data_IF_465128746204
#
_entry.id   IF_465128746204
#
_cell.length_a   1.000
_cell.length_b   1.000
_cell.length_c   1.000
_cell.angle_alpha   90.00
_cell.angle_beta   90.00
_cell.angle_gamma   90.00
#
_symmetry.space_group_name_H-M   'P 1'
#
loop_
_entity.id
_entity.type
_entity.pdbx_description
1 polymer ?
#
# COMPACT_ATOMS: atom_id res chain seq x y z
N UNK A 1 -10.94 21.06 -10.35
CA UNK A 1 -11.33 20.24 -11.71
C UNK A 1 -12.04 18.97 -11.38
N UNK A 2 -12.33 18.57 -10.20
CA UNK A 2 -13.42 17.38 -10.10
C UNK A 2 -14.35 18.09 -8.96
N UNK A 3 -14.11 18.69 -8.05
CA UNK A 3 -15.08 19.35 -6.92
C UNK A 3 -16.28 18.44 -6.11
N UNK A 4 -16.89 18.70 -7.24
CA UNK A 4 -18.79 17.88 -6.52
C UNK A 4 -18.33 16.39 -7.58
N UNK A 5 -17.77 15.74 -7.87
CA UNK A 5 -17.91 14.38 -8.07
C UNK A 5 -17.65 13.68 -7.05
N UNK A 6 -18.01 12.21 -6.67
CA UNK A 6 -17.77 11.77 -5.72
C UNK A 6 -16.59 11.18 -5.65
N UNK A 7 -15.40 11.03 -4.73
CA UNK A 7 -14.20 10.74 -4.45
C UNK A 7 -13.74 9.55 -3.71
N UNK A 8 -14.63 9.02 -2.83
CA UNK A 8 -14.26 8.04 -1.29
C UNK A 8 -15.61 7.69 -1.47
N UNK A 9 -15.92 6.46 -1.04
CA UNK A 9 -16.97 5.48 -0.82
C UNK A 9 -16.93 4.39 0.31
N UNK A 10 -17.34 4.59 1.56
CA UNK A 10 -17.31 3.19 2.17
C UNK A 10 -18.18 2.48 1.66
N UNK A 11 -17.45 1.00 1.76
CA UNK A 11 -18.36 0.01 0.86
C UNK A 11 -19.58 -0.26 1.46
N UNK A 12 -19.61 -0.52 2.48
CA UNK A 12 -20.76 -0.59 4.15
C UNK A 12 -21.54 0.22 4.42
N UNK A 13 -21.19 1.60 4.72
CA UNK A 13 -22.32 2.16 5.39
C UNK A 13 -23.29 3.24 3.86
N UNK A 14 -22.08 3.38 2.64
CA UNK A 14 -22.11 4.12 1.75
C UNK A 14 -21.97 5.25 1.86
N UNK A 15 -21.48 5.92 2.71
CA UNK A 15 -21.17 7.56 3.38
C UNK A 15 -20.08 7.75 1.72
N UNK A 16 -20.73 8.73 1.31
CA UNK A 16 -19.63 9.53 0.09
C UNK A 16 -19.12 10.92 0.16
N UNK A 17 -17.81 11.26 0.48
CA UNK A 17 -17.69 12.37 0.17
C UNK A 17 -17.18 12.91 -1.37
N UNK A 18 -17.81 14.15 -1.77
CA UNK A 18 -16.70 14.24 -3.11
C UNK A 18 -15.97 14.65 -3.09
N UNK A 19 -14.63 14.95 -4.03
CA UNK A 19 -13.52 15.81 -3.90
C UNK A 19 -13.61 16.46 -3.06
N UNK A 20 -14.85 17.85 -3.34
CA UNK A 20 -14.44 19.23 -2.55
C UNK A 20 -14.52 18.90 -1.24
N UNK A 21 -15.75 18.11 -0.85
CA UNK A 21 -15.69 17.27 0.71
C UNK A 21 -14.73 16.40 1.32
N UNK A 22 -13.96 15.95 1.01
CA UNK A 22 -12.46 15.85 1.10
C UNK A 22 -11.46 16.18 1.12
N UNK A 23 -11.59 17.44 0.21
CA UNK A 23 -9.89 18.28 0.90
C UNK A 23 -10.71 19.06 1.75
N UNK A 24 -11.95 19.27 1.91
CA UNK A 24 -12.05 19.83 3.32
C UNK A 24 -12.13 19.23 4.44
N UNK A 25 -12.48 17.87 4.36
CA UNK A 25 -11.93 17.24 5.79
C UNK A 25 -10.56 17.37 6.25
N UNK A 26 -9.51 17.05 4.74
CA UNK A 26 -8.17 16.89 5.29
C UNK A 26 -7.74 18.67 5.23
N UNK A 27 -7.74 19.60 4.66
CA UNK A 27 -7.72 20.73 6.01
C UNK A 27 -8.05 21.27 7.16
N UNK A 28 -9.30 20.70 7.33
CA UNK A 28 -10.06 20.69 8.82
C UNK A 28 -9.06 20.07 9.94
N UNK A 29 -8.38 19.05 9.31
CA UNK A 29 -7.28 18.20 10.47
C UNK A 29 -6.03 18.53 10.30
N UNK A 30 -5.62 19.51 8.69
CA UNK A 30 -4.36 19.30 9.00
C UNK A 30 -4.21 21.28 9.74
N UNK A 31 -5.46 22.00 9.98
CA UNK A 31 -5.26 23.16 10.62
C UNK A 31 -5.14 22.83 11.63
N UNK A 32 -6.18 21.87 12.55
CA UNK A 32 -6.42 21.00 13.56
C UNK A 32 -4.92 20.62 14.32
N UNK A 33 -4.33 19.99 13.16
CA UNK A 33 -2.83 19.16 13.52
C UNK A 33 -2.31 20.55 13.90
N UNK A 34 -1.98 21.96 13.33
CA UNK A 34 -0.93 22.76 13.10
C UNK A 34 -1.11 23.36 14.89
N UNK A 35 -2.52 23.61 14.87
CA UNK A 35 -3.06 24.01 16.51
C UNK A 35 -2.55 23.66 17.70
N UNK A 36 -2.18 22.30 17.35
CA UNK A 36 -1.37 21.42 18.71
C UNK A 36 -0.08 21.41 18.75
N UNK A 37 0.30 22.39 19.94
CA UNK A 37 1.26 23.35 20.05
C UNK A 37 2.00 22.08 20.60
N UNK A 38 1.75 20.86 21.31
CA UNK A 38 1.99 20.17 22.09
C UNK A 38 3.38 18.95 20.80
N UNK A 39 2.63 18.93 19.19
CA UNK A 39 3.20 17.88 18.44
C UNK A 39 4.65 19.11 18.13
N UNK A 40 6.11 18.33 18.46
CA UNK A 40 7.20 18.74 18.30
C UNK A 40 7.56 17.81 17.42
N UNK A 41 6.82 16.26 17.84
CA UNK A 41 7.16 15.07 16.13
C UNK A 41 7.33 15.37 15.11
N UNK A 42 7.80 15.18 14.48
CA UNK A 42 7.54 15.10 12.40
C UNK A 42 6.75 14.02 12.23
N UNK A 43 6.93 13.26 13.28
CA UNK A 43 6.44 11.04 12.74
C UNK A 43 4.96 11.38 13.68
N UNK A 44 3.83 11.00 12.84
CA UNK A 44 2.77 10.65 13.28
C UNK A 44 2.35 9.01 13.20
N UNK A 45 2.05 8.31 14.21
CA UNK A 45 1.68 7.18 14.31
C UNK A 45 -0.02 7.08 13.57
N UNK A 46 -0.37 6.09 12.56
CA UNK A 46 -1.62 5.67 12.56
C UNK A 46 -1.62 4.26 12.66
N UNK A 47 -2.40 3.57 13.37
CA UNK A 47 -2.94 1.97 13.31
C UNK A 47 -4.37 1.73 13.40
N UNK A 48 -5.09 2.02 12.47
CA UNK A 48 -6.29 2.51 12.46
C UNK A 48 -6.95 1.17 10.98
N UNK A 49 -8.75 0.98 11.36
CA UNK A 49 -9.24 0.61 10.10
C UNK A 49 -9.44 0.99 9.02
N UNK A 50 -9.40 0.99 7.46
CA UNK A 50 -9.61 1.58 6.77
C UNK A 50 -11.07 2.09 6.68
N UNK A 51 -10.75 3.90 6.88
CA UNK A 51 -12.08 4.98 7.03
C UNK A 51 -11.89 5.57 5.92
N UNK A 52 -12.61 6.67 6.16
CA UNK A 52 -12.60 8.22 6.01
C UNK A 52 -11.59 8.38 6.69
N UNK A 53 -11.60 8.82 7.88
CA UNK A 53 -10.59 9.50 9.14
C UNK A 53 -9.07 9.01 8.56
N UNK A 54 -9.31 8.09 8.64
CA UNK A 54 -7.56 7.70 7.96
C UNK A 54 -6.82 8.02 7.25
N UNK A 55 -7.30 7.86 5.69
CA UNK A 55 -7.44 8.09 4.45
C UNK A 55 -7.25 9.91 5.00
N UNK A 56 -7.99 10.57 5.34
CA UNK A 56 -8.36 12.06 5.55
C UNK A 56 -7.06 12.45 6.44
N UNK A 57 -6.88 12.00 7.43
CA UNK A 57 -5.38 12.03 7.90
C UNK A 57 -4.09 11.56 7.45
N UNK A 58 -4.17 10.69 6.42
CA UNK A 58 -2.66 10.60 5.37
C UNK A 58 -2.49 11.47 4.90
N UNK A 59 -3.64 12.05 4.36
CA UNK A 59 -3.40 13.61 3.10
C UNK A 59 -2.95 14.44 3.66
N UNK A 60 -3.86 14.89 4.90
CA UNK A 60 -3.60 16.34 6.20
C UNK A 60 -2.13 16.31 6.61
N UNK A 61 -1.30 14.77 7.41
CA UNK A 61 0.08 14.98 7.52
C UNK A 61 0.88 15.54 6.20
N UNK A 62 0.84 14.89 5.23
CA UNK A 62 1.53 15.27 4.08
C UNK A 62 1.12 17.11 3.98
N UNK A 63 0.05 17.24 3.64
CA UNK A 63 -0.43 18.97 3.15
C UNK A 63 0.28 19.36 4.48
N UNK A 64 0.85 19.51 5.80
CA UNK A 64 1.82 19.98 6.98
C UNK A 64 3.05 19.18 7.09
N UNK A 65 3.46 18.55 6.33
CA UNK A 65 4.87 18.44 6.30
C UNK A 65 5.29 17.15 7.50
N UNK A 66 4.75 16.74 7.75
CA UNK A 66 4.57 15.38 8.90
C UNK A 66 4.65 14.12 7.78
N UNK A 67 5.39 13.32 8.77
CA UNK A 67 5.21 12.18 8.17
C UNK A 67 4.63 11.10 8.49
N UNK A 68 3.85 10.65 8.24
CA UNK A 68 2.93 9.18 8.50
C UNK A 68 3.92 8.63 8.88
N UNK A 69 3.42 7.21 10.12
CA UNK A 69 3.93 5.93 10.53
C UNK A 69 3.18 5.02 9.96
N UNK A 70 2.78 4.71 8.77
CA UNK A 70 1.62 3.39 8.89
C UNK A 70 1.96 2.19 9.40
N UNK A 71 1.16 1.91 10.37
CA UNK A 71 1.53 0.91 11.51
C UNK A 71 0.53 -0.43 11.15
N UNK A 72 0.76 -1.61 10.63
CA UNK A 72 0.09 -2.47 10.52
C UNK A 72 -0.62 -3.00 11.79
N UNK A 73 -2.01 -3.01 11.79
CA UNK A 73 -2.57 -3.46 12.57
C UNK A 73 -2.93 -5.01 13.26
N UNK A 74 -2.05 -6.02 12.18
CA UNK A 74 -1.75 -7.30 12.56
C UNK A 74 -0.46 -7.28 13.46
N UNK A 75 0.27 -5.98 13.50
CA UNK A 75 1.38 -6.52 14.54
C UNK A 75 0.88 -6.30 16.01
N UNK A 76 1.46 -7.03 17.23
CA UNK A 76 1.31 -7.01 18.60
C UNK A 76 2.61 -7.06 19.19
N UNK A 77 2.95 -6.93 20.54
CA UNK A 77 3.43 -7.57 21.57
C UNK A 77 4.64 -6.61 21.10
N UNK A 78 6.09 -7.09 20.79
CA UNK A 78 7.22 -6.23 20.85
C UNK A 78 7.61 -6.38 19.48
N UNK A 79 6.95 -6.96 18.40
CA UNK A 79 6.80 -6.80 17.28
C UNK A 79 6.25 -5.07 16.70
N UNK A 80 5.10 -4.93 17.28
CA UNK A 80 4.00 -3.21 17.17
C UNK A 80 5.47 -2.40 18.55
N UNK A 81 5.47 -2.64 19.57
CA UNK A 81 6.26 -1.46 20.24
C UNK A 81 8.05 -1.84 20.01
N UNK A 82 7.87 -2.45 19.17
CA UNK A 82 9.65 -1.64 18.49
C UNK A 82 9.16 -0.95 17.57
N UNK A 83 8.34 -1.07 16.42
CA UNK A 83 7.77 -0.28 15.39
C UNK A 83 7.63 1.14 15.67
N UNK A 84 6.94 1.40 16.84
CA UNK A 84 6.56 2.26 17.29
C UNK A 84 7.59 3.32 17.94
N UNK A 85 8.45 2.60 18.99
CA UNK A 85 9.70 3.06 19.60
C UNK A 85 10.49 3.38 18.38
N UNK A 86 11.05 2.87 17.30
CA UNK A 86 11.75 3.19 16.20
C UNK A 86 11.54 4.54 15.77
N UNK A 87 10.64 4.76 15.67
CA UNK A 87 10.43 5.48 15.24
C UNK A 87 9.61 7.10 15.85
N UNK A 88 10.23 7.12 17.21
CA UNK A 88 9.57 7.92 17.79
C UNK A 88 8.77 8.88 18.21
N UNK A 89 7.54 8.34 17.44
CA UNK A 89 6.28 8.83 17.29
C UNK A 89 6.06 8.84 18.82
N UNK A 90 5.28 10.52 19.05
CA UNK A 90 4.79 11.34 20.69
C UNK A 90 3.31 11.25 19.88
N UNK A 91 2.59 11.43 18.54
CA UNK A 91 1.37 11.08 18.95
C UNK A 91 1.20 9.90 18.22
N UNK A 92 0.00 9.05 17.82
CA UNK A 92 -1.02 8.49 17.23
C UNK A 92 -2.40 8.20 17.11
N UNK A 93 -2.63 8.46 16.26
CA UNK A 93 -3.90 8.07 15.84
C UNK A 93 -4.60 6.46 15.76
N UNK A 94 -5.72 6.44 16.36
CA UNK A 94 -6.19 4.73 16.90
C UNK A 94 -7.95 4.88 16.94
N UNK A 95 -8.29 3.53 17.23
CA UNK A 95 -9.55 3.64 17.46
C UNK A 95 -9.92 2.20 18.76
N UNK A 96 -10.99 2.18 19.08
CA UNK A 96 -11.01 1.25 20.39
C UNK A 96 -10.71 -0.71 20.02
N UNK A 97 -10.62 -0.71 18.74
CA UNK A 97 -10.98 -2.63 18.00
C UNK A 97 -8.89 -2.34 18.21
N UNK A 98 -8.24 -1.30 18.38
CA UNK A 98 -5.95 -1.44 18.57
C UNK A 98 -6.23 -1.01 20.16
N UNK A 99 -7.18 -1.04 21.19
CA UNK A 99 -6.63 -0.71 22.81
C UNK A 99 -6.14 -1.87 22.89
N UNK A 100 -6.78 -3.43 22.80
CA UNK A 100 -6.11 -3.94 23.16
C UNK A 100 -4.68 -4.46 23.17
N UNK A 101 -4.13 -4.17 21.97
CA UNK A 101 -2.78 -4.47 21.36
C UNK A 101 -2.06 -3.12 22.30
N UNK A 102 -2.39 -2.26 22.11
CA UNK A 102 -1.94 -1.20 22.74
C UNK A 102 -1.39 -1.14 24.56
N UNK A 103 -2.54 -1.61 24.82
CA UNK A 103 -2.88 -1.65 26.30
C UNK A 103 -1.60 -3.13 26.79
N UNK A 104 -1.09 -3.83 25.75
CA UNK A 104 -0.25 -4.63 26.50
C UNK A 104 1.28 -4.17 25.91
N UNK A 105 1.18 -3.13 25.71
CA UNK A 105 2.93 -2.98 25.39
C UNK A 105 2.64 -1.14 26.00
N UNK A 106 2.24 -0.96 26.44
CA UNK A 106 1.98 0.73 26.99
C UNK A 106 3.10 1.19 28.16
N UNK A 107 3.85 0.12 28.70
CA UNK A 107 4.95 0.63 29.10
C UNK A 107 5.72 0.60 28.57
N UNK A 108 6.38 -0.07 27.16
CA UNK A 108 7.48 -0.10 26.63
C UNK A 108 7.42 1.46 25.60
N UNK A 109 6.31 2.04 25.54
CA UNK A 109 6.18 2.98 24.57
C UNK A 109 6.92 4.16 25.21
N UNK A 110 8.16 5.08 25.74
CA UNK A 110 8.52 6.01 26.16
C UNK A 110 7.94 7.09 25.61
N UNK A 111 8.33 7.01 24.07
CA UNK A 111 8.01 8.34 23.40
C UNK A 111 6.82 8.82 23.46
N UNK A 112 5.82 8.14 23.28
CA UNK A 112 4.40 7.96 23.30
C UNK A 112 3.65 8.80 23.61
N UNK A 113 3.15 10.50 23.84
CA UNK A 113 2.39 11.32 24.70
C UNK A 113 0.95 11.46 24.62
N UNK A 114 0.54 11.32 23.38
CA UNK A 114 -0.94 11.49 22.95
C UNK A 114 -1.39 10.43 21.97
N UNK A 115 -2.59 10.07 22.75
CA UNK A 115 -3.58 9.48 21.18
C UNK A 115 -4.77 10.08 20.13
N UNK A 116 -4.75 10.13 19.27
CA UNK A 116 -5.67 11.21 18.92
C UNK A 116 -7.02 9.61 18.16
N UNK A 117 -8.09 9.70 19.21
CA UNK A 117 -9.06 8.60 19.12
C UNK A 117 -10.38 8.44 18.49
N UNK A 118 -10.65 8.10 17.68
CA UNK A 118 -11.83 8.39 16.43
C UNK A 118 -13.29 7.15 17.41
N UNK A 119 -12.63 6.57 18.29
CA UNK A 119 -13.83 5.68 18.97
C UNK A 119 -13.75 5.34 20.57
N UNK A 120 -14.26 5.16 21.47
CA UNK A 120 -13.95 4.82 22.53
C UNK A 120 -13.44 6.12 23.68
N UNK A 121 -13.65 6.96 23.47
CA UNK A 121 -12.78 7.88 24.63
C UNK A 121 -12.60 8.21 25.81
N UNK A 122 -13.60 7.36 26.29
CA UNK A 122 -13.67 7.49 27.91
C UNK A 122 -13.07 5.77 28.14
N UNK A 123 -12.97 4.83 27.32
CA UNK A 123 -12.06 3.32 27.53
C UNK A 123 -10.78 3.96 27.32
N UNK A 124 -10.18 4.97 26.56
CA UNK A 124 -9.02 5.20 26.05
C UNK A 124 -8.69 6.17 27.60
N UNK A 125 -9.32 7.08 27.77
CA UNK A 125 -8.90 7.66 29.35
C UNK A 125 -8.82 6.80 30.57
N UNK A 126 -9.54 5.85 30.60
CA UNK A 126 -9.39 4.88 32.17
C UNK A 126 -8.30 4.07 31.52
N UNK A 127 -7.98 3.57 30.28
CA UNK A 127 -6.83 2.73 29.97
C UNK A 127 -5.86 3.03 29.85
N UNK A 128 -5.37 4.11 29.38
CA UNK A 128 -4.04 5.07 29.03
C UNK A 128 -3.84 6.22 29.95
N UNK A 129 -4.17 6.23 31.20
CA UNK A 129 -4.11 7.32 31.87
C UNK A 129 -2.80 7.84 31.63
N UNK A 130 -1.39 7.87 31.01
CA UNK A 130 -0.43 8.26 31.40
C UNK A 130 -0.30 8.93 29.98
N UNK A 131 -1.08 8.85 28.93
CA UNK A 131 -0.96 9.70 27.71
C UNK A 131 -2.49 10.36 28.09
N UNK A 132 -2.31 11.71 27.22
CA UNK A 132 -3.42 12.79 26.39
C UNK A 132 -4.36 12.45 25.80
N UNK A 133 -5.50 12.03 25.93
CA UNK A 133 -6.53 11.15 24.86
C UNK A 133 -7.51 12.55 23.95
N UNK A 134 -7.10 12.51 23.10
CA UNK A 134 -7.35 13.97 22.17
C UNK A 134 -8.68 13.00 21.12
N UNK A 135 -9.59 12.91 21.87
CA UNK A 135 -11.29 12.66 20.54
C UNK A 135 -10.76 13.38 18.71
N UNK A 136 -11.04 12.68 17.83
CA UNK A 136 -10.32 12.69 16.77
C UNK A 136 -11.73 14.01 15.80
N UNK A 137 -12.73 14.30 16.45
CA UNK A 137 -13.70 15.45 16.41
C UNK A 137 -13.00 16.55 17.20
N UNK A 138 -11.96 16.67 18.12
CA UNK A 138 -11.74 17.75 19.03
C UNK A 138 -10.34 18.55 17.68
N UNK A 139 -9.99 17.73 16.70
CA UNK A 139 -8.89 18.04 15.98
C UNK A 139 -9.40 18.43 14.96
N UNK A 140 -10.75 18.88 14.08
CA UNK A 140 -11.64 18.94 13.19
C UNK A 140 -11.53 20.83 13.60
N UNK A 141 -10.39 21.56 12.97
CA UNK A 141 -10.76 23.07 12.74
C UNK A 141 -11.61 23.28 11.94
N UNK A 142 -12.67 24.74 12.44
CA UNK A 142 -13.43 25.35 11.28
C UNK A 142 -12.72 26.05 10.60
N UNK A 143 -11.44 25.91 10.22
CA UNK A 143 -10.70 26.39 9.09
C UNK A 143 -10.67 25.52 8.52
N UNK A 144 -11.34 26.23 7.11
CA UNK A 144 -11.26 25.10 5.80
C UNK A 144 -10.46 25.44 4.55
N UNK A 145 -9.69 26.82 4.56
CA UNK A 145 -8.90 27.14 3.61
C UNK A 145 -7.92 26.35 3.60
N UNK A 146 -7.06 26.24 2.14
CA UNK A 146 -6.39 25.67 1.29
C UNK A 146 -5.15 25.69 2.08
N UNK A 147 -4.59 24.62 2.73
CA UNK A 147 -3.31 24.35 3.22
C UNK A 147 -2.28 23.90 1.84
N UNK A 148 -0.96 25.22 1.69
CA UNK A 148 -0.17 24.99 0.78
C UNK A 148 1.08 24.06 1.31
N UNK A 149 1.50 23.21 0.88
CA UNK A 149 2.49 22.14 1.22
C UNK A 149 3.79 23.07 0.46
N UNK A 150 4.93 22.95 1.27
CA UNK A 150 6.18 23.72 1.11
C UNK A 150 7.42 22.30 0.87
N UNK A 151 6.94 21.66 1.50
CA UNK A 151 7.35 19.90 1.26
C UNK A 151 7.95 19.90 -0.33
N UNK A 152 9.21 19.30 -0.54
CA UNK A 152 9.38 19.02 -1.79
C UNK A 152 9.01 17.80 -2.26
N UNK A 153 9.13 17.41 -3.32
CA UNK A 153 8.33 16.06 -3.60
C UNK A 153 9.33 14.93 -3.41
N UNK A 154 10.96 15.23 -3.11
CA UNK A 154 11.25 14.23 -2.80
C UNK A 154 11.90 14.35 -1.45
N UNK A 155 11.58 14.97 -0.34
CA UNK A 155 11.26 14.99 1.02
C UNK A 155 10.26 13.46 1.23
N UNK A 156 10.47 13.00 2.51
CA UNK A 156 10.00 11.44 3.00
C UNK A 156 8.45 12.11 3.48
N UNK A 157 7.31 11.59 2.77
CA UNK A 157 6.11 11.29 3.41
C UNK A 157 5.61 10.01 4.27
N UNK A 158 5.70 9.52 4.07
CA UNK A 158 5.79 7.95 4.71
C UNK A 158 6.65 7.04 5.29
N UNK A 159 6.17 6.42 6.00
CA UNK A 159 7.12 5.12 6.66
C UNK A 159 6.50 4.17 6.86
N UNK A 160 6.53 3.00 5.62
CA UNK A 160 5.83 1.88 5.97
C UNK A 160 6.78 0.48 6.20
N UNK A 161 5.99 -0.20 7.11
CA UNK A 161 7.09 -1.24 7.34
C UNK A 161 6.80 -2.93 6.55
N UNK A 162 7.97 -3.08 6.34
CA UNK A 162 8.04 -4.19 5.35
C UNK A 162 8.56 -5.20 6.23
N UNK A 163 8.01 -6.47 6.18
CA UNK A 163 8.29 -7.94 6.48
C UNK A 163 9.56 -8.47 5.82
N UNK A 164 10.90 -8.02 6.42
CA UNK A 164 12.05 -7.90 5.81
C UNK A 164 12.27 -9.29 6.09
N UNK A 165 13.31 -10.07 4.93
CA UNK A 165 13.61 -11.03 4.29
C UNK A 165 14.41 -11.86 5.20
N UNK A 166 14.62 -10.63 6.49
CA UNK A 166 15.70 -11.37 7.84
C UNK A 166 14.52 -11.49 9.27
N UNK A 167 13.42 -11.32 8.95
CA UNK A 167 12.84 -11.39 10.00
C UNK A 167 12.44 -10.11 10.63
N UNK A 168 12.75 -9.38 10.80
CA UNK A 168 12.83 -7.92 11.02
C UNK A 168 12.28 -6.72 9.97
N UNK A 169 11.05 -6.82 10.83
CA UNK A 169 10.20 -6.04 9.60
C UNK A 169 11.40 -4.25 9.63
N UNK A 170 11.44 -3.89 9.29
CA UNK A 170 11.99 -2.13 8.57
C UNK A 170 10.98 -1.14 7.89
N UNK A 171 11.24 -0.10 8.09
CA UNK A 171 10.86 1.21 8.01
C UNK A 171 10.94 1.43 6.85
N UNK A 172 10.08 1.70 5.70
CA UNK A 172 10.95 2.35 4.36
C UNK A 172 10.71 3.62 4.03
N UNK A 173 11.33 4.37 4.06
CA UNK A 173 11.17 5.90 3.79
C UNK A 173 10.59 6.28 2.54
N UNK A 174 9.55 6.43 2.24
CA UNK A 174 8.73 7.13 1.28
C UNK A 174 8.57 8.62 0.86
N UNK A 175 8.76 8.98 -0.73
CA UNK A 175 8.87 10.39 -0.51
C UNK A 175 7.37 10.57 -0.74
N UNK A 176 7.42 11.80 -1.15
CA UNK A 176 5.75 12.38 -2.00
C UNK A 176 6.15 12.03 -3.51
N UNK A 177 7.13 11.98 -4.07
CA UNK A 177 7.62 11.74 -5.47
C UNK A 177 7.04 10.18 -5.53
N UNK A 178 7.82 9.77 -4.69
CA UNK A 178 7.31 7.89 -4.69
C UNK A 178 6.23 7.42 -4.73
N UNK A 179 5.29 7.97 -3.81
CA UNK A 179 3.86 7.98 -3.86
C UNK A 179 3.12 8.34 -5.62
N UNK A 180 3.12 9.76 -5.89
CA UNK A 180 2.76 10.24 -7.14
C UNK A 180 3.53 9.34 -8.42
N UNK A 181 4.63 9.11 -8.27
CA UNK A 181 5.24 8.18 -9.76
C UNK A 181 4.52 6.78 -9.75
N UNK A 182 4.45 6.09 -8.41
CA UNK A 182 4.14 4.50 -8.44
C UNK A 182 2.40 5.33 -8.63
N UNK A 183 1.54 6.17 -8.19
CA UNK A 183 0.39 6.23 -9.49
C UNK A 183 0.25 6.39 -10.69
N UNK A 184 1.27 7.61 -11.00
CA UNK A 184 1.56 7.40 -12.31
C UNK A 184 1.41 6.46 -13.27
N UNK A 185 2.44 5.64 -12.97
CA UNK A 185 2.83 4.32 -13.60
C UNK A 185 1.78 3.04 -14.00
N UNK A 186 0.61 3.38 -12.90
CA UNK A 186 -0.43 2.76 -12.64
C UNK A 186 -1.40 3.22 -14.18
N UNK A 187 -1.80 4.32 -14.05
CA UNK A 187 -2.70 4.95 -14.93
C UNK A 187 -2.80 4.26 -16.32
N UNK A 188 -1.77 4.60 -17.00
CA UNK A 188 -1.61 4.71 -18.28
C UNK A 188 -2.05 2.91 -18.67
N UNK A 189 -0.98 1.86 -18.19
CA UNK A 189 -1.35 0.82 -18.03
C UNK A 189 -2.79 0.23 -18.19
N UNK A 190 -3.35 0.52 -16.81
CA UNK A 190 -4.61 0.26 -17.15
C UNK A 190 -5.29 0.97 -17.19
N UNK A 191 -5.35 1.95 -18.02
CA UNK A 191 -6.28 2.59 -19.07
C UNK A 191 -7.25 3.39 -18.12
N UNK A 192 -7.05 3.77 -17.21
CA UNK A 192 -7.79 4.84 -15.56
C UNK A 192 -8.30 5.56 -16.29
N UNK A 193 -9.64 6.41 -15.95
CA UNK A 193 -10.55 7.46 -16.79
C UNK A 193 -10.89 8.33 -15.22
N UNK A 194 -11.82 9.00 -15.86
CA UNK A 194 -12.20 9.53 -14.23
C UNK A 194 -13.68 9.08 -14.53
N UNK A 195 -14.29 8.06 -15.08
CA UNK A 195 -15.59 7.15 -15.55
C UNK A 195 -14.94 5.94 -14.32
N UNK A 196 -14.22 5.33 -14.37
CA UNK A 196 -13.60 4.26 -13.54
C UNK A 196 -14.10 4.78 -11.74
N UNK A 197 -14.54 3.25 -11.51
CA UNK A 197 -14.72 3.25 -10.00
C UNK A 197 -14.37 1.77 -9.40
N UNK A 198 -13.19 2.48 -8.50
CA UNK A 198 -12.52 1.37 -8.28
C UNK A 198 -12.78 1.02 -6.88
N UNK A 199 -12.82 -0.80 -6.45
CA UNK A 199 -13.21 -1.16 -5.29
C UNK A 199 -11.99 -1.85 -4.85
N UNK A 200 -11.45 -1.48 -3.29
CA UNK A 200 -10.20 -1.77 -2.70
C UNK A 200 -11.01 -2.36 -1.41
N UNK A 201 -10.06 -3.50 -1.27
CA UNK A 201 -9.88 -4.01 0.53
C UNK A 201 -8.45 -4.03 1.01
N UNK A 202 -7.62 -3.42 0.18
CA UNK A 202 -6.35 -3.51 0.78
C UNK A 202 -6.07 -2.28 2.38
N UNK A 203 -5.07 -2.98 2.95
CA UNK A 203 -4.86 -2.00 4.31
C UNK A 203 -4.29 -0.49 3.99
N UNK A 204 -4.86 0.49 4.12
CA UNK A 204 -4.21 2.02 3.69
C UNK A 204 -2.57 1.66 4.41
N UNK A 205 -2.31 0.73 5.49
CA UNK A 205 -1.05 0.90 6.01
C UNK A 205 -0.05 -0.38 4.93
N UNK A 206 -0.07 -0.13 3.69
CA UNK A 206 0.01 -0.90 2.71
C UNK A 206 0.19 -0.40 1.60
N UNK A 207 1.60 -0.47 1.01
CA UNK A 207 2.12 0.13 -0.12
C UNK A 207 0.96 -0.30 -1.54
N UNK A 208 0.04 -0.94 -1.34
CA UNK A 208 -0.89 -1.62 -2.23
C UNK A 208 -2.34 -0.13 -2.20
N UNK A 209 -2.32 0.73 -1.41
CA UNK A 209 -3.32 1.54 -1.12
C UNK A 209 -2.77 2.91 -2.52
N UNK A 210 -1.07 2.75 -2.30
CA UNK A 210 -0.84 4.00 -3.83
C UNK A 210 -0.94 3.07 -4.82
N UNK A 211 -1.30 1.77 -5.15
CA UNK A 211 -0.98 0.88 -6.34
C UNK A 211 -2.89 1.42 -6.79
N UNK A 212 -3.35 1.36 -5.81
CA UNK A 212 -5.59 1.66 -6.25
C UNK A 212 -5.90 2.67 -6.37
N UNK A 213 -5.62 3.20 -4.86
CA UNK A 213 -6.63 4.81 -4.36
C UNK A 213 -5.62 5.67 -5.12
N UNK A 214 -4.51 5.63 -4.39
CA UNK A 214 -3.99 7.06 -5.44
C UNK A 214 -4.09 7.44 -6.98
N UNK A 215 -3.88 6.61 -7.96
CA UNK A 215 -4.38 6.50 -9.33
C UNK A 215 -5.66 6.71 -9.48
N UNK A 216 -6.64 6.29 -8.86
CA UNK A 216 -8.14 6.54 -9.02
C UNK A 216 -8.34 7.50 -8.55
N UNK A 217 -8.15 8.02 -7.62
CA UNK A 217 -8.21 10.05 -6.93
C UNK A 217 -7.43 10.50 -8.15
N UNK A 218 -6.11 10.46 -8.36
CA UNK A 218 -5.69 11.44 -9.49
C UNK A 218 -5.87 11.67 -10.98
N UNK A 219 -7.09 10.83 -11.11
CA UNK A 219 -7.41 10.87 -12.79
C UNK A 219 -9.19 11.31 -12.69
N UNK A 220 -9.35 11.67 -11.34
CA UNK A 220 -11.34 12.27 -10.55
C UNK A 220 -11.66 10.85 -11.08
N UNK A 221 -11.72 9.42 -10.55
CA UNK A 221 -12.26 8.57 -10.56
C UNK A 221 -13.25 8.37 -9.15
N UNK A 222 -13.80 7.11 -8.80
CA UNK A 222 -14.04 7.58 -7.49
C UNK A 222 -13.75 5.83 -6.57
N UNK A 223 -13.15 5.65 -5.19
CA UNK A 223 -12.87 4.96 -4.91
C UNK A 223 -14.25 4.29 -3.82
N UNK A 224 -14.45 3.31 -3.70
CA UNK A 224 -15.48 2.60 -2.82
C UNK A 224 -13.85 1.52 -1.83
N UNK A 225 -14.47 2.36 -0.87
CA UNK A 225 -13.41 1.37 0.08
C UNK A 225 -14.06 0.38 1.17
N UNK A 226 -13.47 -0.87 1.57
CA UNK A 226 -13.69 -1.65 2.93
C UNK A 226 -13.01 -1.81 3.05
N UNK A 227 -12.79 -1.89 4.83
CA UNK A 227 -12.05 -1.95 5.75
C UNK A 227 -11.39 -3.19 5.18
N UNK A 228 -11.49 -4.63 4.86
CA UNK A 228 -11.05 -6.34 5.02
C UNK A 228 -12.27 -6.52 3.64
N UNK A 229 -11.46 -7.40 3.05
CA UNK A 229 -11.41 -8.51 2.34
C UNK A 229 -12.75 -9.28 2.93
N UNK A 230 -14.42 -9.67 2.51
CA UNK A 230 -15.39 -10.56 2.44
C UNK A 230 -15.91 -10.80 1.86
N UNK A 231 -15.76 -12.05 0.98
CA UNK A 231 -16.07 -13.19 0.10
C UNK A 231 -17.25 -12.71 0.00
N UNK A 232 -18.08 -13.23 0.84
CA UNK A 232 -19.67 -12.90 0.87
C UNK A 232 -20.19 -12.24 0.51
N UNK A 233 -19.74 -11.20 0.94
CA UNK A 233 -20.48 -9.21 0.09
C UNK A 233 -19.53 -8.68 -0.75
N UNK A 234 -18.52 -9.39 -1.55
CA UNK A 234 -17.34 -8.53 -2.59
C UNK A 234 -18.57 -8.27 -4.18
N UNK A 235 -19.06 -9.54 -4.20
CA UNK A 235 -20.11 -9.33 -5.07
C UNK A 235 -21.43 -8.51 -5.36
N UNK A 236 -21.76 -8.76 -4.18
CA UNK A 236 -23.12 -7.51 -3.88
C UNK A 236 -22.42 -6.21 -3.18
N UNK A 237 -21.37 -5.74 -2.89
CA UNK A 237 -20.81 -4.43 -2.63
C UNK A 237 -20.29 -3.71 -4.30
N UNK A 238 -19.59 -4.75 -4.84
CA UNK A 238 -19.39 -4.45 -6.33
C UNK A 238 -20.01 -4.00 -7.34
N UNK A 239 -21.49 -4.61 -7.30
CA UNK A 239 -22.60 -4.59 -7.98
C UNK A 239 -23.26 -3.25 -7.65
N UNK A 240 -23.64 -3.42 -6.46
CA UNK A 240 -24.06 -1.76 -5.21
C UNK A 240 -23.79 -0.88 -6.00
N UNK A 241 -22.27 -0.69 -5.70
CA UNK A 241 -21.82 0.72 -6.15
C UNK A 241 -20.85 0.97 -7.58
N UNK A 242 -21.29 -0.03 -8.45
CA UNK A 242 -20.95 0.00 -9.74
C UNK A 242 -19.63 0.24 -10.23
N UNK A 243 -18.89 -0.72 -9.41
CA UNK A 243 -17.35 -0.38 -9.86
C UNK A 243 -17.17 -1.20 -10.88
N UNK A 244 -15.71 -0.67 -11.50
CA UNK A 244 -15.22 -0.94 -12.94
C UNK A 244 -14.14 -1.76 -12.64
N UNK A 245 -13.48 -1.38 -11.60
CA UNK A 245 -11.99 -2.45 -11.59
C UNK A 245 -11.85 -2.67 -10.11
N UNK A 246 -11.08 -3.53 -9.84
CA UNK A 246 -9.89 -3.75 -8.79
C UNK A 246 -8.80 -3.97 -9.28
N UNK A 247 -8.01 -4.45 -8.07
CA UNK A 247 -6.89 -5.34 -7.86
C UNK A 247 -7.07 -6.17 -6.81
N UNK A 248 -6.48 -7.48 -6.86
CA UNK A 248 -6.28 -8.26 -5.39
C UNK A 248 -4.92 -8.94 -5.20
N UNK A 249 -4.66 -9.48 -4.87
CA UNK A 249 -3.80 -10.96 -4.02
C UNK A 249 -4.41 -11.74 -5.04
N UNK A 250 -3.12 -12.84 -4.82
CA UNK A 250 -3.60 -14.22 -6.04
C UNK A 250 -4.79 -15.34 -4.99
N UNK A 251 -4.19 -15.06 -3.59
CA UNK A 251 -5.60 -15.40 -2.57
C UNK A 251 -6.94 -14.70 -2.70
N UNK A 252 -6.87 -13.99 -2.93
CA UNK A 252 -8.04 -13.70 -3.23
C UNK A 252 -8.63 -13.95 -4.68
N UNK A 253 -8.10 -13.81 -5.38
CA UNK A 253 -8.11 -14.53 -6.95
C UNK A 253 -8.87 -15.60 -6.68
N UNK A 254 -8.19 -16.84 -6.12
CA UNK A 254 -8.52 -17.62 -5.81
C UNK A 254 -10.01 -17.99 -5.10
N UNK A 255 -9.66 -17.22 -3.74
CA UNK A 255 -11.19 -17.70 -3.50
C UNK A 255 -12.69 -17.23 -3.90
N UNK A 256 -12.21 -16.38 -4.84
CA UNK A 256 -13.49 -15.82 -5.48
C UNK A 256 -13.91 -16.71 -6.93
N UNK A 257 -12.77 -16.84 -7.56
CA UNK A 257 -12.57 -18.76 -8.47
C UNK A 257 -13.53 -20.05 -8.15
N UNK A 258 -12.52 -19.84 -6.47
CA UNK A 258 -13.84 -21.59 -6.01
C UNK A 258 -14.47 -21.10 -5.30
N UNK A 259 -15.45 -20.00 -5.15
CA UNK A 259 -17.03 -19.77 -4.53
C UNK A 259 -17.58 -20.63 -5.79
N UNK A 260 -19.00 -21.32 -5.07
CA UNK A 260 -19.72 -21.58 -6.00
C UNK A 260 -20.44 -20.73 -7.20
N UNK A 261 -20.38 -21.09 -8.17
CA UNK A 261 -21.02 -20.08 -9.41
C UNK A 261 -22.81 -19.44 -9.29
N UNK A 262 -22.62 -18.66 -9.10
CA UNK A 262 -23.44 -17.25 -9.17
C UNK A 262 -24.37 -16.45 -9.95
N UNK A 263 -25.49 -15.83 -9.88
CA UNK A 263 -25.86 -15.08 -10.92
C UNK A 263 -25.52 -13.76 -10.59
N UNK A 264 -24.29 -13.79 -9.74
CA UNK A 264 -23.71 -12.22 -9.33
C UNK A 264 -22.39 -12.11 -10.04
N UNK A 265 -21.78 -13.57 -10.67
CA UNK A 265 -20.54 -13.39 -11.15
C UNK A 265 -20.77 -12.59 -12.70
N UNK A 266 -21.93 -12.49 -13.37
CA UNK A 266 -21.47 -11.34 -14.54
C UNK A 266 -22.21 -10.60 -14.60
N UNK A 267 -23.04 -10.17 -13.18
CA UNK A 267 -24.40 -8.79 -12.59
C UNK A 267 -23.15 -7.24 -12.61
N UNK A 268 -21.83 -7.23 -12.61
CA UNK A 268 -21.48 -6.68 -12.25
C UNK A 268 -20.88 -5.51 -13.57
N UNK A 269 -20.41 -4.09 -13.24
CA UNK A 269 -19.67 -3.46 -14.47
C UNK A 269 -17.80 -3.77 -14.38
N UNK A 270 -17.42 -4.56 -13.66
CA UNK A 270 -15.90 -4.63 -13.82
C UNK A 270 -15.61 -4.81 -15.03
N UNK A 271 -14.41 -4.06 -15.54
CA UNK A 271 -14.39 -4.60 -17.22
C UNK A 271 -12.29 -5.05 -17.05
N UNK A 272 -12.10 -4.33 -16.09
CA UNK A 272 -10.83 -4.96 -15.67
C UNK A 272 -10.29 -5.56 -14.59
N UNK A 273 -9.44 -6.39 -14.32
CA UNK A 273 -8.62 -6.79 -12.83
C UNK A 273 -7.09 -7.11 -13.23
N UNK A 274 -6.61 -7.32 -12.06
CA UNK A 274 -5.33 -7.17 -12.04
C UNK A 274 -5.37 -8.12 -10.74
N UNK A 275 -4.34 -9.57 -10.29
CA UNK A 275 -3.92 -10.65 -9.67
C UNK A 275 -2.45 -10.72 -9.64
N UNK A 276 -2.02 -10.45 -8.60
CA UNK A 276 -0.64 -10.94 -8.36
C UNK A 276 -0.40 -11.82 -7.16
N UNK A 277 0.52 -12.94 -7.34
CA UNK A 277 0.17 -13.80 -8.32
C UNK A 277 -0.73 -13.79 -9.07
N UNK A 278 -1.18 -14.65 -10.14
CA UNK A 278 -2.65 -14.86 -11.09
C UNK A 278 -3.04 -16.46 -10.93
N UNK A 279 -3.43 -17.15 -9.53
CA UNK A 279 -3.57 -18.21 -9.77
C UNK A 279 -4.54 -19.04 -10.37
N UNK A 280 -5.09 -18.27 -10.88
CA UNK A 280 -6.22 -19.10 -11.76
C UNK A 280 -6.05 -18.22 -12.92
N UNK A 281 -5.89 -19.36 -14.33
CA UNK A 281 -5.90 -19.10 -15.55
C UNK A 281 -6.68 -18.08 -15.99
N UNK A 282 -6.00 -16.93 -16.59
CA UNK A 282 -6.52 -15.47 -17.48
C UNK A 282 -8.31 -16.31 -17.81
N UNK A 283 -7.95 -17.15 -18.96
CA UNK A 283 -8.86 -17.41 -19.62
C UNK A 283 -10.47 -17.91 -18.63
N UNK A 284 -9.81 -19.03 -17.83
CA UNK A 284 -11.13 -19.39 -17.26
C UNK A 284 -11.66 -18.02 -15.83
N UNK A 285 -10.86 -17.45 -15.87
CA UNK A 285 -11.12 -16.44 -14.59
C UNK A 285 -12.38 -15.44 -15.66
N UNK A 286 -11.48 -14.66 -16.37
CA UNK A 286 -12.50 -14.00 -17.50
C UNK A 286 -14.37 -15.03 -18.23
N UNK A 287 -13.79 -15.43 -18.40
CA UNK A 287 -15.23 -16.66 -18.74
C UNK A 287 -16.30 -17.21 -17.99
N UNK A 288 -15.63 -17.21 -16.16
CA UNK A 288 -16.39 -16.58 -15.33
C UNK A 288 -17.01 -15.74 -15.36
N UNK A 289 -15.97 -14.64 -15.02
CA UNK A 289 -17.03 -13.22 -14.16
C UNK A 289 -17.13 -12.44 -15.62
N UNK A 290 -16.81 -12.57 -16.67
CA UNK A 290 -17.09 -11.49 -17.90
C UNK A 290 -16.57 -10.57 -18.06
N UNK A 291 -15.36 -10.76 -17.39
CA UNK A 291 -14.39 -9.30 -16.78
C UNK A 291 -12.92 -9.55 -17.82
N UNK A 292 -11.90 -8.32 -17.85
CA UNK A 292 -10.62 -9.05 -18.74
C UNK A 292 -9.37 -8.92 -17.59
N UNK A 293 -9.47 -9.99 -17.18
CA UNK A 293 -8.01 -10.37 -16.45
C UNK A 293 -6.59 -9.73 -17.28
N UNK A 294 -5.73 -9.11 -16.33
CA UNK A 294 -4.81 -8.44 -17.14
C UNK A 294 -4.22 -9.31 -15.92
N UNK A 295 -3.17 -10.11 -16.95
CA UNK A 295 -2.51 -11.07 -16.33
C UNK A 295 -1.52 -10.80 -15.60
N UNK A 296 -0.22 -11.86 -14.71
CA UNK A 296 0.89 -11.28 -14.36
C UNK A 296 1.63 -10.37 -14.59
N UNK A 297 3.08 -10.28 -14.71
CA UNK A 297 4.38 -9.41 -15.37
C UNK A 297 3.98 -8.03 -14.76
N UNK A 298 3.72 -7.50 -13.50
CA UNK A 298 3.90 -6.77 -12.85
C UNK A 298 4.71 -6.59 -11.54
N UNK A 299 5.33 -5.87 -11.65
CA UNK A 299 6.34 -6.27 -9.89
C UNK A 299 6.57 -4.76 -9.58
N UNK A 300 6.12 -4.75 -8.27
CA UNK A 300 6.56 -3.95 -7.22
C UNK A 300 6.64 -4.08 -5.80
N UNK A 301 7.26 -3.14 -4.95
CA UNK A 301 7.62 -3.60 -3.70
C UNK A 301 7.47 -2.31 -2.73
N UNK A 302 7.68 -2.60 -1.50
CA UNK A 302 7.64 -1.37 -0.62
C UNK A 302 9.01 -0.61 -1.00
N UNK A 303 10.22 -0.96 -1.14
CA UNK A 303 11.46 -0.64 -1.76
C UNK A 303 11.62 -0.08 -2.64
N UNK A 304 11.18 -0.28 -3.76
CA UNK A 304 11.52 -0.15 -5.06
C UNK A 304 10.05 1.02 -5.64
N UNK A 305 8.99 0.48 -4.93
CA UNK A 305 7.80 1.28 -5.85
C UNK A 305 7.26 0.11 -7.11
N UNK A 306 6.08 1.13 -7.74
CA UNK A 306 6.22 0.28 -9.17
C UNK A 306 7.07 0.15 -10.21
N UNK A 307 7.57 -1.17 -10.63
CA UNK A 307 8.61 -0.87 -11.33
C UNK A 307 8.79 -1.47 -12.77
N UNK A 308 7.69 -2.34 -12.81
CA UNK A 308 7.59 -3.45 -14.08
C UNK A 308 5.63 -3.01 -14.26
N UNK A 309 5.58 -3.10 -15.43
CA UNK A 309 3.89 -2.76 -15.74
C UNK A 309 3.66 -3.91 -16.12
N UNK A 310 2.64 -4.43 -16.16
CA UNK A 310 1.99 -5.95 -16.68
C UNK A 310 1.24 -5.31 -18.13
N UNK A 311 1.26 -6.31 -19.00
CA UNK A 311 0.50 -6.21 -20.42
C UNK A 311 -0.51 -7.18 -20.25
N UNK A 312 -1.87 -6.11 -21.18
CA UNK A 312 -3.01 -6.64 -20.96
C UNK A 312 -3.26 -8.40 -21.62
N UNK A 313 -2.18 -8.52 -22.26
CA UNK A 313 -2.02 -9.94 -23.41
C UNK A 313 -1.08 -10.58 -23.44
N UNK A 314 -0.34 -10.15 -22.70
CA UNK A 314 1.36 -10.64 -22.59
C UNK A 314 1.49 -11.11 -21.12
N UNK A 315 1.86 -12.18 -20.54
CA UNK A 315 2.67 -12.24 -19.29
C UNK A 315 3.71 -11.74 -18.90
N UNK A 316 4.81 -11.51 -19.80
CA UNK A 316 6.12 -10.67 -19.06
C UNK A 316 5.87 -9.06 -18.94
N UNK A 317 6.17 -8.51 -18.34
CA UNK A 317 6.03 -6.99 -17.55
C UNK A 317 6.85 -6.33 -19.01
N UNK A 318 6.22 -4.86 -18.84
CA UNK A 318 7.54 -3.66 -19.33
C UNK A 318 8.07 -2.93 -18.12
N UNK A 319 9.25 -3.06 -18.35
CA UNK A 319 10.16 -2.27 -16.83
C UNK A 319 9.77 -0.39 -17.56
N UNK A 320 9.92 0.03 -16.53
CA UNK A 320 9.17 1.43 -16.56
C UNK A 320 10.70 2.25 -17.23
N UNK A 321 10.43 3.44 -17.44
CA UNK A 321 11.45 4.42 -18.01
C UNK A 321 12.43 4.39 -16.84
N UNK A 322 11.72 5.22 -15.49
CA UNK A 322 12.73 5.44 -14.28
C UNK A 322 13.67 4.36 -13.43
N UNK A 323 13.14 3.25 -14.22
CA UNK A 323 14.29 1.96 -13.34
C UNK A 323 14.97 1.60 -14.68
N UNK A 324 16.27 0.86 -13.70
CA UNK A 324 17.28 -0.08 -14.42
C UNK A 324 17.02 -1.20 -13.79
N UNK A 325 16.85 -2.34 -14.34
CA UNK A 325 16.69 -3.58 -14.01
C UNK A 325 17.32 -4.39 -14.81
N UNK A 326 18.11 -5.47 -13.96
CA UNK A 326 19.14 -6.93 -14.36
C UNK A 326 19.09 -7.65 -13.41
N UNK A 327 19.45 -9.27 -13.80
CA UNK A 327 19.30 -10.17 -13.63
C UNK A 327 21.01 -10.46 -13.23
N UNK A 328 21.11 -11.14 -12.07
CA UNK A 328 22.48 -11.37 -11.86
C UNK A 328 22.26 -12.75 -11.17
N UNK A 329 23.74 -13.81 -11.42
CA UNK A 329 23.36 -14.81 -10.55
C UNK A 329 24.06 -14.71 -9.05
N UNK A 330 24.46 -15.92 -8.24
CA UNK A 330 24.62 -15.97 -7.05
C UNK A 330 26.24 -15.68 -6.65
N UNK A 331 26.92 -15.26 -7.62
CA UNK A 331 28.35 -14.10 -7.38
C UNK A 331 28.08 -12.45 -7.86
N UNK A 332 26.85 -12.19 -8.23
CA UNK A 332 27.00 -10.62 -8.71
C UNK A 332 27.62 -10.45 -9.70
N UNK A 333 27.28 -11.29 -10.67
CA UNK A 333 27.42 -11.78 -12.52
C UNK A 333 26.30 -10.96 -13.20
N UNK A 334 26.51 -9.98 -13.76
CA UNK A 334 25.45 -9.89 -14.89
C UNK A 334 25.10 -11.34 -15.84
N UNK A 335 23.59 -12.00 -16.10
CA UNK A 335 23.64 -12.69 -16.75
C UNK A 335 23.16 -12.57 -18.12
N UNK A 336 22.67 -13.15 -19.12
CA UNK A 336 22.10 -12.97 -20.46
C UNK A 336 20.57 -12.88 -20.70
N UNK A 337 20.16 -12.29 -21.32
CA UNK A 337 18.55 -12.83 -21.52
C UNK A 337 18.08 -14.14 -21.55
N UNK A 338 16.78 -14.72 -21.07
CA UNK A 338 16.61 -16.03 -20.97
C UNK A 338 17.02 -16.68 -19.83
N UNK A 339 17.86 -16.13 -18.76
CA UNK A 339 18.46 -16.31 -17.76
C UNK A 339 18.33 -16.36 -16.67
N UNK A 340 17.88 -16.97 -15.66
CA UNK A 340 16.59 -17.11 -14.11
C UNK A 340 17.98 -16.81 -13.17
N UNK A 341 17.85 -15.38 -12.50
CA UNK A 341 18.44 -14.76 -11.62
C UNK A 341 17.98 -14.03 -10.43
N UNK A 342 18.63 -13.30 -9.43
CA UNK A 342 18.15 -12.50 -9.13
C UNK A 342 17.59 -11.13 -9.29
N UNK A 343 17.06 -10.79 -9.25
CA UNK A 343 16.42 -9.16 -9.87
C UNK A 343 16.95 -8.40 -9.20
N UNK A 344 17.48 -7.05 -9.80
CA UNK A 344 18.34 -6.06 -8.99
C UNK A 344 17.61 -4.87 -9.39
N UNK A 345 17.81 -3.91 -9.25
CA UNK A 345 16.73 -2.32 -9.40
C UNK A 345 17.57 -1.21 -8.91
N UNK A 346 17.42 -0.31 -10.02
CA UNK A 346 18.46 0.95 -10.19
C UNK A 346 17.25 1.99 -9.95
N UNK A 347 17.20 3.05 -9.38
CA UNK A 347 16.44 4.02 -10.03
C UNK A 347 17.12 5.02 -11.19
N UNK A 348 16.46 6.02 -12.02
CA UNK A 348 17.51 6.66 -12.90
C UNK A 348 16.84 8.08 -12.08
N UNK A 349 15.72 8.25 -11.11
CA UNK A 349 15.33 9.62 -10.67
C UNK A 349 15.24 9.72 -9.37
N UNK A 350 15.85 10.90 -8.72
CA UNK A 350 15.86 10.63 -7.14
C UNK A 350 14.31 10.21 -6.65
N UNK A 351 13.66 9.92 -5.82
CA UNK A 351 12.76 9.79 -5.09
C UNK A 351 11.51 9.08 -5.56
N UNK A 352 11.70 8.25 -6.41
CA UNK A 352 10.88 7.58 -6.73
C UNK A 352 10.98 5.60 -6.65
N UNK A 353 11.98 5.20 -5.50
CA UNK A 353 12.27 4.13 -4.75
C UNK A 353 12.57 4.94 -3.04
N UNK A 354 12.17 4.40 -2.18
CA UNK A 354 12.32 4.46 -0.59
C UNK A 354 14.06 4.92 -0.62
N UNK A 355 13.87 6.57 0.52
CA UNK A 355 14.86 6.64 0.47
C UNK A 355 15.88 6.27 1.60
N UNK A 356 15.74 4.92 1.50
CA UNK A 356 16.36 3.85 2.77
C UNK A 356 15.29 3.22 3.82
N UNK A 357 16.26 2.65 4.67
CA UNK A 357 14.96 2.50 6.46
C UNK A 357 15.45 3.52 6.84
N UNK A 358 14.25 3.77 7.59
CA UNK A 358 14.40 4.61 8.92
C UNK A 358 15.65 3.80 10.06
N UNK A 359 15.92 5.02 10.30
CA UNK A 359 17.51 4.67 11.28
C UNK A 359 18.93 3.88 10.45
N UNK A 360 18.27 3.58 9.46
CA UNK A 360 19.36 2.82 9.08
C UNK A 360 20.11 3.77 7.34
N UNK A 361 21.21 3.71 7.39
CA UNK A 361 22.03 4.27 6.14
C UNK A 361 22.06 3.42 5.07
N UNK A 362 21.34 3.65 3.90
CA UNK A 362 21.04 2.90 2.87
C UNK A 362 22.68 2.20 2.22
N UNK A 363 23.60 2.75 2.25
CA UNK A 363 24.84 2.19 2.33
C UNK A 363 25.25 1.24 2.84
N UNK A 364 24.78 0.81 4.22
CA UNK A 364 24.89 -0.21 4.96
C UNK A 364 23.72 -1.16 5.26
N UNK A 365 23.27 -1.57 3.92
CA UNK A 365 22.21 -2.68 3.78
C UNK A 365 22.72 -3.75 2.77
N UNK A 366 22.55 -5.11 3.36
CA UNK A 366 23.27 -5.84 2.26
C UNK A 366 22.02 -5.99 1.54
N UNK A 367 21.06 -5.42 1.18
CA UNK A 367 20.19 -4.90 -0.05
C UNK A 367 20.51 -4.34 -1.02
N UNK A 368 22.13 -3.40 -0.64
CA UNK A 368 22.32 -2.05 -1.35
C UNK A 368 23.53 -2.48 -2.37
N UNK A 369 24.08 -3.15 -3.02
CA UNK A 369 25.35 -3.07 -3.71
C UNK A 369 25.52 -2.89 -5.18
N UNK A 370 26.53 -1.74 -4.75
CA UNK A 370 27.36 -1.02 -6.38
C UNK A 370 25.92 0.38 -6.85
N UNK A 371 25.30 0.46 -5.75
CA UNK A 371 23.71 1.47 -6.13
C UNK A 371 22.89 0.82 -6.52
N UNK A 372 22.65 -0.82 -6.36
CA UNK A 372 21.45 -1.27 -6.84
C UNK A 372 20.98 -2.60 -5.74
N UNK A 373 19.44 -2.16 -5.89
CA UNK A 373 18.47 -3.05 -4.37
C UNK A 373 18.78 -4.33 -5.08
N UNK A 374 18.95 -5.28 -4.27
CA UNK A 374 19.15 -6.54 -4.26
C UNK A 374 17.84 -6.73 -3.79
N UNK A 375 16.90 -7.61 -4.62
CA UNK A 375 15.19 -7.63 -4.30
C UNK A 375 15.01 -9.31 -3.36
N UNK A 376 15.76 -9.99 -3.50
CA UNK A 376 15.65 -11.27 -3.07
C UNK A 376 14.58 -11.88 -4.35
N UNK A 377 14.16 -11.35 -5.20
CA UNK A 377 13.39 -11.94 -5.65
C UNK A 377 13.86 -12.20 -7.06
N UNK A 378 13.33 -13.59 -8.05
CA UNK A 378 14.08 -14.51 -8.73
C UNK A 378 13.02 -14.41 -9.76
N UNK A 379 13.84 -13.85 -10.97
CA UNK A 379 13.12 -13.94 -12.16
C UNK A 379 13.68 -13.93 -13.66
N UNK A 380 13.64 -13.41 -14.69
CA UNK A 380 14.11 -13.14 -16.00
C UNK A 380 14.09 -12.10 -16.66
N UNK A 381 15.12 -11.57 -17.84
CA UNK A 381 14.57 -11.10 -19.12
C UNK A 381 14.40 -11.56 -20.40
N UNK A 382 13.65 -11.36 -20.94
CA UNK A 382 14.06 -12.50 -22.45
C UNK A 382 14.68 -10.93 -23.09
N UNK A 383 14.67 -11.50 -24.65
CA UNK A 383 15.29 -10.68 -25.33
C UNK A 383 14.87 -9.02 -25.86
N UNK A 384 13.38 -9.00 -25.64
CA UNK A 384 12.74 -8.24 -25.91
C UNK A 384 13.23 -7.00 -24.27
N UNK A 385 13.50 -7.14 -23.42
CA UNK A 385 13.45 -6.80 -22.06
C UNK A 385 12.53 -7.07 -21.51
N UNK A 386 11.65 -7.98 -21.35
CA UNK A 386 9.65 -7.96 -20.94
C UNK A 386 10.75 -8.68 -19.63
N UNK A 387 10.21 -8.41 -18.22
CA UNK A 387 10.42 -9.23 -17.18
C UNK A 387 9.34 -10.41 -16.64
N UNK A 388 10.32 -11.03 -16.24
CA UNK A 388 9.02 -12.39 -15.66
C UNK A 388 9.61 -12.65 -14.38
N UNK A 389 8.54 -12.52 -12.99
CA UNK A 389 8.80 -12.76 -11.91
C UNK A 389 8.75 -14.64 -11.81
N UNK A 390 9.51 -15.41 -11.18
CA UNK A 390 9.74 -16.51 -10.54
C UNK A 390 9.18 -17.10 -9.54
N UNK A 391 10.35 -16.35 -8.46
CA UNK A 391 9.48 -16.47 -7.03
C UNK A 391 10.29 -15.93 -5.77
N UNK A 392 10.37 -15.53 -4.54
CA UNK A 392 11.47 -15.47 -4.04
C UNK A 392 12.26 -16.41 -3.67
N UNK A 393 13.49 -15.57 -3.44
CA UNK A 393 14.71 -16.42 -3.11
C UNK A 393 14.27 -17.06 -1.69
N UNK A 394 13.95 -16.38 -0.67
CA UNK A 394 13.77 -17.39 0.66
C UNK A 394 12.99 -18.48 0.84
N UNK A 395 12.10 -18.67 -0.77
CA UNK A 395 11.00 -19.34 -0.85
C UNK A 395 11.66 -20.90 -1.60
N UNK A 396 12.96 -20.83 -1.90
CA UNK A 396 13.37 -21.91 -2.68
C UNK A 396 14.10 -22.96 -1.39
N UNK A 397 13.85 -24.47 -1.59
CA UNK A 397 13.92 -25.32 -1.05
C UNK A 397 15.42 -26.04 -2.13
N UNK A 398 16.58 -26.55 -1.13
CA UNK A 398 17.68 -27.09 -2.47
C UNK A 398 17.06 -28.72 -2.23
N UNK A 399 16.87 -29.44 -3.22
CA UNK A 399 16.56 -31.07 -3.57
C UNK A 399 17.51 -31.14 -4.00
N UNK A 400 18.00 -32.69 -3.61
CA UNK A 400 19.37 -33.24 -4.65
C UNK A 400 20.81 -32.26 -4.98
N UNK A 401 20.64 -31.47 -4.36
CA UNK A 401 21.68 -30.43 -5.17
C UNK A 401 21.15 -28.91 -6.22
N UNK A 402 20.30 -29.28 -6.60
CA UNK A 402 18.69 -28.19 -7.33
C UNK A 402 18.71 -27.01 -6.42
N UNK A 403 17.85 -26.17 -6.95
CA UNK A 403 17.29 -25.27 -6.30
C UNK A 403 15.81 -25.08 -6.85
N UNK A 404 14.83 -25.39 -6.11
CA UNK A 404 13.69 -25.44 -6.13
C UNK A 404 12.60 -24.87 -5.76
N UNK A 405 11.99 -23.97 -6.18
CA UNK A 405 10.87 -23.04 -5.68
C UNK A 405 10.13 -24.00 -5.31
N UNK A 406 9.21 -23.35 -3.75
CA UNK A 406 8.44 -24.44 -3.52
C UNK A 406 6.80 -23.80 -4.12
N UNK A 407 6.54 -22.96 -4.88
CA UNK A 407 5.98 -22.75 -6.01
C UNK A 407 5.62 -23.46 -7.16
N UNK A 408 7.19 -24.00 -7.57
CA UNK A 408 6.90 -25.04 -8.81
C UNK A 408 6.70 -26.56 -7.72
N UNK A 409 7.19 -27.00 -7.09
CA UNK A 409 6.54 -27.94 -5.96
C UNK A 409 4.98 -28.07 -5.59
N UNK A 410 4.49 -27.01 -5.54
CA UNK A 410 3.01 -26.80 -4.97
C UNK A 410 2.16 -26.88 -6.58
N UNK A 411 3.08 -26.34 -7.84
CA UNK A 411 2.03 -26.77 -9.44
C UNK A 411 1.89 -28.13 -9.47
N UNK A 412 3.45 -29.07 -9.21
CA UNK A 412 3.04 -30.26 -9.43
C UNK A 412 2.62 -31.08 -8.73
#
# INVERSE_FOLDING_TARGET
>A
KYEDRPAITMAVSGETLSYREFDTLINRIGHGLLSLSEIKSTYVGIMHENDLNYLAMTYALKKINKIEVSINRAFKGHSLSRMINLTECDIMMTSTSHFGALDQIKSDLPHLRMLIVTSGVEEARAKFPQWTILPFEEILSDETSHITSNAKDTESATIMFTSGTTGVSKGCLLSHRYAVRTAENIITPFRLTRGDVNYTTYPLSHISAYYDILPSLMVGGRVVMRDHFSLSKFWDEVIRHGATWFMCLGSVQQLLYSAPPSSKDRAHKITKCWSTPAPVPKADFDARFGLHLIPGGGYGSTDAGWVVTPQWNHPGGVVLPHYEVAIVDEKNNFVPAGVKGEMIIRSKEPGVMADGYFGMSYKNLSSQQNDWLHTGDIGWLDNEGLFYFTCRMAERIRVKGEMVSLFEVEEG
#
